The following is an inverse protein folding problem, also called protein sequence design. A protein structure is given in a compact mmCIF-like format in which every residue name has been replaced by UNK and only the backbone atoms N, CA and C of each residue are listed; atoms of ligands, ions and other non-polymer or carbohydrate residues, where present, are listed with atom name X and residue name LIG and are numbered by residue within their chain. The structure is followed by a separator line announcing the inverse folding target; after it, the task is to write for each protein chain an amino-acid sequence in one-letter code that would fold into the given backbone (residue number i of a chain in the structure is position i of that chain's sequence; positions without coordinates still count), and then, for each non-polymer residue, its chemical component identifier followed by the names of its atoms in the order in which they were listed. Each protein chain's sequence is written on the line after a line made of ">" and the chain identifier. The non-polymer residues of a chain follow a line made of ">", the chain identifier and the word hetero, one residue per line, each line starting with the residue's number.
data_IF_606062812276
#
_entry.id   IF_606062812276
#
_cell.length_a   1.000
_cell.length_b   1.000
_cell.length_c   1.000
_cell.angle_alpha   90.00
_cell.angle_beta   90.00
_cell.angle_gamma   90.00
#
_symmetry.space_group_name_H-M   'P 1'
#
loop_
_entity.id
_entity.type
_entity.pdbx_description
1 polymer ?
#
# COMPACT_ATOMS: atom_id res chain seq x y z
N UNK A 1 -1.82 -14.61 29.41
CA UNK A 1 -3.02 -15.49 28.86
C UNK A 1 -1.80 -16.21 27.51
N UNK A 2 -0.96 -15.63 26.79
CA UNK A 2 -0.03 -16.91 26.18
C UNK A 2 -0.90 -16.40 24.57
N UNK A 3 -2.35 -15.61 24.87
CA UNK A 3 -2.79 -15.37 23.25
C UNK A 3 -1.89 -14.28 22.31
N UNK A 4 -2.19 -14.98 21.10
CA UNK A 4 -1.95 -13.97 20.15
C UNK A 4 -2.93 -13.85 18.77
N UNK A 5 -2.90 -13.18 18.56
CA UNK A 5 -4.10 -12.53 17.33
C UNK A 5 -3.14 -12.29 16.07
N UNK A 6 -3.60 -13.09 15.17
CA UNK A 6 -3.47 -12.70 13.62
C UNK A 6 -4.43 -11.57 12.94
N UNK A 7 -3.88 -10.31 12.27
CA UNK A 7 -5.06 -9.93 11.50
C UNK A 7 -4.83 -10.53 10.07
N UNK A 8 -6.14 -9.85 8.77
CA UNK A 8 -5.99 -10.21 7.58
C UNK A 8 -4.92 -8.86 6.75
N UNK A 9 -4.44 -7.96 7.54
CA UNK A 9 -4.01 -6.68 7.48
C UNK A 9 -1.97 -7.43 7.87
N UNK A 10 -1.93 -8.76 7.58
CA UNK A 10 -0.62 -9.32 8.01
C UNK A 10 0.61 -8.65 9.53
N UNK A 11 -1.01 -8.49 10.31
CA UNK A 11 -0.65 -7.32 11.82
C UNK A 11 -1.21 -8.37 12.91
N UNK A 12 -0.33 -8.52 13.76
CA UNK A 12 -0.75 -9.09 15.25
C UNK A 12 -1.39 -8.09 16.21
N UNK A 13 -2.28 -8.98 17.29
CA UNK A 13 -2.45 -8.02 18.39
C UNK A 13 -1.95 -9.46 19.73
N UNK A 14 -1.60 -8.84 20.48
CA UNK A 14 -1.23 -9.16 21.97
C UNK A 14 -2.51 -8.72 23.02
N UNK A 15 -3.36 -9.50 23.25
CA UNK A 15 -4.42 -9.08 24.21
C UNK A 15 -4.12 -9.17 25.52
N UNK A 16 -5.05 -8.73 26.51
CA UNK A 16 -4.85 -9.00 28.07
C UNK A 16 -3.61 -8.49 28.71
N UNK A 17 -3.10 -7.76 28.19
CA UNK A 17 -1.90 -7.31 28.66
C UNK A 17 -2.05 -5.96 29.59
N UNK A 18 -1.61 -6.24 31.00
CA UNK A 18 -1.90 -5.52 31.92
C UNK A 18 -1.53 -3.89 31.48
N UNK A 19 -2.18 -2.93 32.27
CA UNK A 19 -1.56 -1.22 31.78
C UNK A 19 0.01 -1.48 32.73
N UNK A 20 0.10 -1.87 33.56
CA UNK A 20 1.18 -1.69 34.28
C UNK A 20 3.05 -2.38 33.72
N UNK A 21 2.15 -3.55 32.74
CA UNK A 21 3.66 -4.32 31.94
C UNK A 21 3.40 -3.55 30.45
N UNK A 22 2.44 -2.48 30.13
CA UNK A 22 2.66 -2.19 28.86
C UNK A 22 4.03 -1.40 28.35
N UNK A 23 5.17 -0.80 29.17
CA UNK A 23 6.05 -0.39 28.80
C UNK A 23 6.73 -1.54 29.04
N UNK A 24 7.13 -1.94 29.34
CA UNK A 24 7.69 -3.37 29.25
C UNK A 24 7.66 -4.11 28.21
N UNK A 25 6.44 -5.08 27.60
CA UNK A 25 6.37 -5.59 26.71
C UNK A 25 6.49 -4.78 25.21
N UNK A 26 6.21 -3.25 25.16
CA UNK A 26 6.46 -2.42 24.70
C UNK A 26 8.26 -2.74 23.78
N UNK A 27 8.76 -2.50 25.04
CA UNK A 27 10.55 -2.44 24.90
C UNK A 27 11.21 -3.60 24.57
N UNK A 28 10.69 -4.79 24.80
CA UNK A 28 10.80 -6.09 23.99
C UNK A 28 10.20 -6.44 22.99
N UNK A 29 9.58 -6.02 22.64
CA UNK A 29 8.60 -5.94 21.11
C UNK A 29 9.85 -4.89 20.09
N UNK A 30 9.93 -4.04 20.90
CA UNK A 30 11.41 -3.61 19.80
C UNK A 30 12.46 -4.05 20.08
N UNK A 31 12.58 -4.60 20.52
CA UNK A 31 14.00 -5.23 21.15
C UNK A 31 13.78 -6.29 19.40
N UNK A 32 13.01 -7.03 19.68
CA UNK A 32 12.56 -7.97 18.74
C UNK A 32 12.64 -7.12 16.96
N UNK A 33 12.76 -5.89 16.74
CA UNK A 33 12.03 -5.19 15.28
C UNK A 33 10.66 -5.53 15.66
N UNK A 34 9.90 -5.43 16.08
CA UNK A 34 8.13 -5.31 16.96
C UNK A 34 7.97 -4.11 16.74
N UNK A 35 7.80 -3.19 15.24
CA UNK A 35 6.92 -1.70 16.21
C UNK A 35 5.75 -2.00 16.52
N UNK A 36 5.27 -1.17 17.68
CA UNK A 36 3.69 -1.12 18.14
C UNK A 36 3.03 0.04 17.86
N UNK A 37 4.10 1.22 16.89
CA UNK A 37 3.12 2.61 16.70
C UNK A 37 3.59 2.17 14.87
N UNK A 38 2.46 2.62 13.77
CA UNK A 38 2.98 2.17 12.55
C UNK A 38 2.18 3.60 11.77
N UNK A 39 2.94 4.21 11.22
CA UNK A 39 2.15 4.71 10.10
C UNK A 39 0.95 5.12 9.62
N UNK A 40 0.29 5.62 9.29
CA UNK A 40 -1.15 5.13 8.57
C UNK A 40 -0.66 4.33 7.16
N UNK A 41 0.66 4.60 6.84
CA UNK A 41 0.68 3.65 5.21
C UNK A 41 1.50 2.54 5.78
N UNK A 42 2.51 1.85 6.73
CA UNK A 42 2.23 0.85 7.12
C UNK A 42 1.29 0.33 7.88
N UNK A 43 0.34 0.49 8.53
CA UNK A 43 -0.69 -0.27 8.91
C UNK A 43 -1.33 -0.51 8.23
N UNK A 44 -1.73 0.14 6.91
CA UNK A 44 -2.84 -0.49 5.76
C UNK A 44 -1.95 -1.16 4.82
N UNK A 45 -0.79 -1.40 4.57
CA UNK A 45 0.33 -1.92 4.00
C UNK A 45 -0.21 -3.38 3.46
N UNK A 46 0.13 -4.32 2.30
CA UNK A 46 -0.11 -5.74 2.76
C UNK A 46 0.66 -6.38 1.61
N UNK A 47 1.25 -6.96 1.79
CA UNK A 47 1.92 -7.76 0.25
C UNK A 47 1.85 -9.19 0.52
N UNK A 48 2.11 -9.56 -1.00
CA UNK A 48 2.32 -11.20 -1.28
C UNK A 48 3.83 -11.80 -1.29
N UNK A 49 4.08 -12.92 -1.48
CA UNK A 49 4.96 -13.81 -1.05
C UNK A 49 6.12 -12.54 -1.88
N UNK A 50 5.72 -12.20 -3.02
CA UNK A 50 6.55 -11.97 -3.97
C UNK A 50 8.07 -12.65 -5.16
N UNK A 51 8.73 -12.30 -5.87
CA UNK A 51 9.78 -13.26 -6.18
C UNK A 51 11.09 -13.52 -5.69
N UNK A 52 10.76 -13.08 -4.43
CA UNK A 52 11.76 -13.86 -3.70
C UNK A 52 11.43 -14.57 -3.16
N UNK A 53 10.47 -15.49 -3.10
CA UNK A 53 9.80 -16.86 -2.96
C UNK A 53 8.45 -17.52 -3.10
N UNK A 54 8.01 -16.68 -4.41
CA UNK A 54 7.18 -17.38 -4.95
C UNK A 54 7.35 -17.45 -6.64
N UNK A 55 7.64 -18.28 -7.08
CA UNK A 55 7.45 -18.62 -8.60
C UNK A 55 6.70 -18.04 -9.76
N UNK A 56 5.60 -17.47 -9.42
CA UNK A 56 4.43 -17.15 -10.45
C UNK A 56 4.96 -15.67 -10.17
N UNK A 57 5.44 -15.01 -9.39
CA UNK A 57 5.55 -13.28 -9.29
C UNK A 57 6.46 -12.79 -10.20
N UNK A 58 5.88 -11.97 -10.89
CA UNK A 58 6.79 -10.86 -11.82
C UNK A 58 7.94 -9.93 -11.04
N UNK A 59 7.37 -9.60 -9.36
CA UNK A 59 8.10 -8.70 -9.12
C UNK A 59 8.51 -8.80 -7.90
N UNK A 60 8.98 -8.45 -6.76
CA UNK A 60 9.49 -8.34 -5.24
C UNK A 60 9.01 -7.62 -4.73
N UNK A 61 7.26 -8.01 -4.35
CA UNK A 61 6.68 -7.42 -3.40
C UNK A 61 6.77 -6.85 -2.49
N UNK A 62 7.90 -7.48 -1.54
CA UNK A 62 7.72 -6.92 0.00
C UNK A 62 8.54 -6.04 -0.02
N UNK A 63 9.63 -5.97 -1.12
CA UNK A 63 10.74 -5.10 -0.68
C UNK A 63 10.39 -3.87 -1.28
N UNK A 64 9.07 -3.80 -2.61
CA UNK A 64 8.81 -2.73 -2.76
C UNK A 64 7.46 -2.16 -1.85
N UNK A 65 6.93 -2.87 -1.10
CA UNK A 65 5.36 -2.53 -0.19
C UNK A 65 6.80 -1.81 0.31
N UNK A 66 7.90 -2.04 1.18
CA UNK A 66 8.76 -1.25 2.14
C UNK A 66 9.14 -0.37 1.68
N UNK A 67 9.60 0.32 0.25
CA UNK A 67 10.25 1.12 -0.54
C UNK A 67 8.56 1.91 -0.67
N UNK A 68 7.86 1.79 -1.21
CA UNK A 68 6.20 2.77 -0.72
C UNK A 68 5.96 3.17 0.20
N UNK A 69 6.25 2.64 1.31
CA UNK A 69 6.22 2.96 2.69
C UNK A 69 7.15 4.16 3.21
N UNK A 70 7.63 3.69 3.02
CA UNK A 70 9.44 4.28 3.50
C UNK A 70 9.06 5.70 3.15
N UNK A 71 8.56 5.92 1.03
CA UNK A 71 8.96 6.95 0.23
C UNK A 71 7.11 7.45 0.95
N UNK A 72 6.44 7.13 1.08
CA UNK A 72 4.91 7.84 1.54
C UNK A 72 5.32 8.48 3.14
N UNK A 73 6.37 7.96 3.96
CA UNK A 73 6.26 8.51 4.76
C UNK A 73 7.02 9.85 5.23
N UNK A 74 7.75 9.74 3.60
CA UNK A 74 8.97 10.70 4.04
C UNK A 74 8.19 12.52 3.79
N UNK A 75 7.10 12.05 2.90
CA UNK A 75 6.40 13.18 2.36
C UNK A 75 5.10 13.18 2.84
N UNK A 76 4.37 12.44 3.73
CA UNK A 76 2.91 12.42 4.23
C UNK A 76 2.52 12.50 5.45
N UNK A 77 1.56 13.36 6.12
CA UNK A 77 1.06 12.63 6.95
C UNK A 77 -0.34 12.24 6.65
N UNK A 78 -0.84 10.86 7.62
CA UNK A 78 -2.23 10.83 6.99
C UNK A 78 -2.64 10.44 8.51
N UNK A 79 -4.52 10.81 8.40
CA UNK A 79 -4.98 11.09 9.41
C UNK A 79 -5.37 9.64 9.62
N UNK A 80 -5.77 9.05 8.69
CA UNK A 80 -6.47 7.26 8.17
C UNK A 80 -5.34 6.48 7.41
N UNK A 81 -5.72 5.42 7.80
CA UNK A 81 -4.65 4.42 6.58
C UNK A 81 -5.59 4.41 5.40
N UNK A 82 -4.49 4.36 4.58
CA UNK A 82 -4.75 4.11 3.32
C UNK A 82 -4.24 2.15 3.01
N UNK A 83 -5.46 1.67 2.43
CA UNK A 83 -4.96 0.59 2.05
C UNK A 83 -4.19 0.02 0.79
N UNK A 84 -2.93 -0.45 0.78
CA UNK A 84 -2.18 -0.55 -0.23
C UNK A 84 -1.27 -1.62 -0.64
N UNK A 85 -2.17 -2.43 -1.29
CA UNK A 85 -2.15 -3.74 -1.55
C UNK A 85 -1.73 -4.20 -2.55
N UNK A 86 0.23 -4.89 -2.70
CA UNK A 86 0.73 -5.00 -3.28
C UNK A 86 1.07 -6.89 -3.71
N UNK A 87 0.40 -7.21 -4.66
CA UNK A 87 0.27 -8.38 -5.46
C UNK A 87 1.65 -8.87 -6.61
N UNK A 88 2.09 -10.03 -6.55
CA UNK A 88 3.10 -9.88 -7.57
C UNK A 88 2.75 -10.76 -8.81
N UNK A 89 1.19 -11.49 -9.07
CA UNK A 89 0.78 -12.11 -10.01
C UNK A 89 -0.54 -11.83 -10.10
N UNK A 90 -1.48 -12.46 -10.99
CA UNK A 90 -2.76 -11.89 -11.54
C UNK A 90 -3.91 -13.30 -10.55
N UNK A 91 -3.23 -13.78 -9.54
CA UNK A 91 -3.38 -14.84 -8.28
C UNK A 91 -4.19 -13.80 -7.20
N UNK A 92 -3.60 -12.85 -7.11
CA UNK A 92 -4.57 -11.62 -6.09
C UNK A 92 -4.13 -12.21 -4.53
N UNK A 93 -2.84 -12.77 -4.36
CA UNK A 93 -3.22 -13.29 -2.77
C UNK A 93 -2.76 -12.10 -1.95
N UNK A 94 -2.52 -10.52 -2.21
CA UNK A 94 -2.87 -9.75 -1.47
C UNK A 94 -4.15 -8.60 -1.54
N UNK A 95 -4.82 -8.99 -2.52
CA UNK A 95 -6.07 -8.89 -2.76
C UNK A 95 -6.01 -7.03 -3.35
N UNK A 96 -5.13 -7.53 -4.24
CA UNK A 96 -5.06 -5.59 -5.32
C UNK A 96 -6.41 -5.18 -5.68
N UNK A 97 -7.48 -5.42 -6.35
CA UNK A 97 -8.30 -4.85 -6.63
C UNK A 97 -9.42 -4.66 -5.77
N UNK A 98 -9.20 -4.83 -4.27
CA UNK A 98 -10.56 -4.27 -3.11
C UNK A 98 -9.16 -3.74 -1.97
N UNK A 99 -8.43 -3.26 -2.63
CA UNK A 99 -7.38 -2.41 -1.40
C UNK A 99 -7.56 -1.13 -2.19
N UNK A 100 -7.14 0.39 -1.51
CA UNK A 100 -7.80 1.89 -1.98
C UNK A 100 -6.49 2.08 -3.24
N UNK A 101 -5.15 1.57 -3.09
CA UNK A 101 -4.07 1.49 -3.91
C UNK A 101 -3.80 0.13 -4.18
N UNK A 102 -4.14 -0.76 -5.05
CA UNK A 102 -3.43 -2.27 -5.06
C UNK A 102 -2.54 -1.99 -6.78
N UNK A 103 -1.59 -2.98 -6.12
CA UNK A 103 -0.73 -3.37 -7.54
C UNK A 103 -0.56 -4.61 -8.02
N UNK A 104 -0.21 -4.66 -9.26
CA UNK A 104 -0.14 -5.96 -10.01
C UNK A 104 1.32 -6.32 -10.58
N UNK A 105 1.66 -7.42 -10.12
CA UNK A 105 3.21 -7.49 -11.00
C UNK A 105 3.28 -7.70 -12.34
N UNK A 106 3.86 -6.77 -12.49
CA UNK A 106 4.00 -7.50 -14.35
C UNK A 106 5.63 -7.16 -14.83
N UNK A 107 5.65 -7.48 -16.25
CA UNK A 107 6.94 -7.16 -16.74
C UNK A 107 7.04 -5.82 -17.72
N UNK A 108 8.19 -5.19 -17.70
CA UNK A 108 8.07 -3.28 -17.86
C UNK A 108 9.56 -3.72 -19.25
N UNK A 109 9.01 -3.25 -20.15
CA UNK A 109 10.54 -3.28 -21.06
C UNK A 109 10.93 -2.09 -21.09
N UNK A 110 11.83 -1.57 -20.40
CA UNK A 110 13.35 -0.90 -20.46
C UNK A 110 14.32 -1.11 -21.57
N UNK A 111 14.55 -0.39 -22.49
CA UNK A 111 15.30 -0.58 -23.65
C UNK A 111 15.25 -2.32 -24.04
N UNK A 112 16.50 -2.67 -24.32
CA UNK A 112 16.27 -3.94 -24.78
C UNK A 112 15.80 -5.37 -23.46
N UNK A 113 16.05 -4.98 -22.38
CA UNK A 113 15.67 -5.41 -20.93
C UNK A 113 13.92 -5.52 -20.47
N UNK A 114 13.59 -6.88 -19.86
CA UNK A 114 12.61 -6.79 -19.09
C UNK A 114 12.88 -6.91 -17.81
N UNK A 115 11.76 -5.51 -17.07
CA UNK A 115 12.32 -5.90 -15.74
C UNK A 115 10.84 -5.61 -14.89
N UNK A 116 11.26 -5.49 -13.47
CA UNK A 116 10.22 -6.11 -12.13
C UNK A 116 9.35 -4.45 -12.81
N UNK A 117 8.13 -4.85 -12.45
CA UNK A 117 7.10 -3.83 -12.36
C UNK A 117 5.88 -3.49 -12.05
N UNK A 118 4.71 -3.00 -12.30
CA UNK A 118 3.51 -3.09 -12.05
C UNK A 118 2.49 -1.79 -12.54
N UNK A 119 1.12 -3.00 -12.65
CA UNK A 119 0.13 -2.52 -13.22
C UNK A 119 -0.86 -1.68 -11.83
N UNK A 120 -1.17 -0.31 -11.52
CA UNK A 120 -1.30 0.48 -10.21
C UNK A 120 -2.63 1.02 -10.94
N UNK A 121 -3.68 0.31 -10.01
CA UNK A 121 -5.16 0.03 -10.03
C UNK A 121 -5.56 1.55 -8.45
N UNK A 122 -6.66 2.01 -8.33
CA UNK A 122 -7.33 2.43 -7.63
C UNK A 122 -8.73 2.33 -6.97
N UNK A 123 -8.91 3.11 -6.01
CA UNK A 123 -10.79 2.77 -5.26
C UNK A 123 -11.32 1.57 -5.25
N UNK A 124 -10.30 0.89 -5.19
CA UNK A 124 -11.37 -0.95 -4.57
C UNK A 124 -11.56 -0.83 -3.20
N UNK A 125 -12.51 -1.55 -2.76
CA UNK A 125 -12.97 -1.56 -1.39
C UNK A 125 -13.70 -3.03 -1.01
N UNK A 126 -13.69 -3.14 0.17
CA UNK A 126 -15.23 -4.08 0.54
C UNK A 126 -16.12 -3.84 1.54
N UNK A 127 -17.10 -4.46 2.30
CA UNK A 127 -17.42 -4.31 3.45
C UNK A 127 -18.70 -3.41 2.59
N UNK A 128 -19.37 -2.14 3.25
CA UNK A 128 -20.50 -1.36 2.72
C UNK A 128 -19.67 -0.45 1.52
N UNK A 129 -18.74 -0.25 1.49
CA UNK A 129 -17.93 0.10 0.36
C UNK A 129 -17.47 -0.45 -0.90
N UNK A 130 -18.32 -1.45 -1.50
CA UNK A 130 -17.91 -2.42 -2.28
C UNK A 130 -17.67 -2.04 -3.67
N UNK A 131 -16.28 -1.51 -3.72
CA UNK A 131 -15.68 -1.25 -5.10
C UNK A 131 -14.93 -1.83 -6.02
N UNK A 132 -14.47 -2.16 -7.27
CA UNK A 132 -13.53 -2.62 -7.93
C UNK A 132 -12.84 -2.13 -8.01
N UNK A 133 -11.61 -1.96 -7.93
CA UNK A 133 -10.11 -0.95 -8.43
C UNK A 133 -9.64 -0.64 -9.96
N UNK A 134 -10.27 0.51 -10.14
CA UNK A 134 -9.60 0.83 -11.73
C UNK A 134 -8.23 1.18 -11.72
N UNK A 135 -7.98 0.92 -13.27
CA UNK A 135 -6.54 0.78 -13.94
C UNK A 135 -6.12 2.45 -13.64
N UNK A 136 -5.43 2.79 -12.72
CA UNK A 136 -4.57 4.16 -13.02
C UNK A 136 -3.15 3.90 -13.83
N UNK A 137 -2.31 2.82 -13.72
CA UNK A 137 -1.23 3.55 -14.14
C UNK A 137 -0.97 1.90 -14.53
N UNK A 138 -0.34 2.16 -16.03
CA UNK A 138 0.00 0.77 -16.83
C UNK A 138 1.51 0.50 -16.98
N UNK A 139 2.09 -0.44 -16.59
CA UNK A 139 3.79 -0.97 -17.01
C UNK A 139 4.54 0.50 -16.26
N UNK A 140 4.61 0.43 -15.08
CA UNK A 140 5.23 1.14 -14.08
C UNK A 140 6.25 0.31 -13.25
N UNK A 141 7.83 0.50 -13.64
CA UNK A 141 9.00 -0.01 -13.11
C UNK A 141 8.44 -0.12 -11.85
N UNK A 142 9.16 -1.21 -10.98
CA UNK A 142 9.35 -1.58 -9.69
C UNK A 142 10.17 0.02 -8.78
N UNK A 143 10.96 0.57 -9.56
CA UNK A 143 11.62 1.93 -9.40
C UNK A 143 10.78 3.40 -9.21
N UNK A 144 10.38 3.22 -10.38
CA UNK A 144 8.77 4.29 -10.42
C UNK A 144 8.10 4.30 -9.43
N UNK A 145 7.60 3.15 -8.78
CA UNK A 145 6.20 2.53 -8.10
C UNK A 145 5.95 3.69 -7.33
N UNK A 146 6.94 3.82 -6.29
CA UNK A 146 7.07 4.63 -4.95
C UNK A 146 6.83 6.08 -5.35
N UNK A 147 7.50 6.66 -6.64
CA UNK A 147 6.78 8.25 -7.30
C UNK A 147 5.65 8.18 -7.50
N UNK A 148 5.08 7.28 -8.54
CA UNK A 148 3.53 6.78 -8.88
C UNK A 148 2.00 6.80 -7.71
N UNK A 149 2.73 5.81 -6.71
CA UNK A 149 2.33 6.03 -5.49
C UNK A 149 1.81 7.41 -5.00
N UNK A 150 2.94 8.14 -4.40
CA UNK A 150 3.30 9.45 -4.14
C UNK A 150 2.63 10.49 -4.72
N UNK A 151 2.17 10.46 -6.08
CA UNK A 151 1.68 11.36 -6.73
C UNK A 151 -0.34 10.76 -6.62
N UNK A 152 -0.51 9.82 -6.35
CA UNK A 152 -1.88 9.31 -6.16
C UNK A 152 -1.79 10.07 -4.83
N UNK A 153 -1.11 9.60 -3.89
CA UNK A 153 -1.61 9.90 -2.59
C UNK A 153 -1.62 11.85 -2.33
N UNK A 154 -0.57 12.56 -3.29
CA UNK A 154 -0.60 13.90 -3.33
C UNK A 154 -1.72 14.78 -3.94
N UNK A 155 -2.07 13.97 -5.06
CA UNK A 155 -3.62 14.58 -5.58
C UNK A 155 -4.72 14.52 -4.64
N UNK A 156 -4.80 13.19 -4.08
CA UNK A 156 -5.88 12.75 -3.45
C UNK A 156 -5.59 14.35 -1.96
N UNK A 157 -4.44 14.17 -1.33
CA UNK A 157 -4.28 15.40 0.04
C UNK A 157 -4.69 16.69 -0.84
N UNK A 158 -4.03 17.02 -2.40
CA UNK A 158 -5.36 18.43 -2.53
C UNK A 158 -6.33 18.67 -2.69
N UNK A 159 -7.52 17.07 -3.35
CA UNK A 159 -8.20 17.15 -4.16
C UNK A 159 -9.30 16.91 -3.00
N UNK A 160 -8.96 16.39 -2.34
CA UNK A 160 -10.06 16.31 -1.15
C UNK A 160 -11.09 16.84 -0.62
N UNK A 161 -12.37 16.93 -0.48
CA UNK A 161 -12.79 17.39 0.73
C UNK A 161 -12.17 17.37 2.07
N UNK A 162 -13.26 18.23 2.98
CA UNK A 162 -13.26 18.27 4.21
C UNK A 162 -13.45 16.97 5.32
N UNK A 163 -12.77 15.87 6.05
CA UNK A 163 -12.79 14.63 6.45
C UNK A 163 -13.22 13.62 5.65
N UNK A 164 -12.85 13.64 4.22
CA UNK A 164 -13.43 13.08 2.80
C UNK A 164 -11.74 11.95 2.58
N UNK A 165 -12.28 10.73 3.31
CA UNK A 165 -11.03 9.74 2.79
C UNK A 165 -11.11 9.32 1.27
N UNK A 166 -9.68 8.43 1.35
CA UNK A 166 -9.01 8.04 -0.02
C UNK A 166 -10.10 7.13 -0.87
N UNK A 167 -10.62 6.15 -0.62
CA UNK A 167 -11.80 5.67 -0.98
C UNK A 167 -12.73 6.02 -1.24
N UNK A 168 -13.81 7.12 -0.55
CA UNK A 168 -14.51 8.30 -1.02
C UNK A 168 -13.90 8.86 -2.16
N UNK A 169 -12.95 10.16 -1.56
CA UNK A 169 -12.41 10.58 -3.35
C UNK A 169 -11.89 9.47 -4.23
N UNK A 170 -11.22 8.44 -4.28
CA UNK A 170 -11.56 7.88 -5.20
C UNK A 170 -12.74 7.05 -6.28
N UNK A 171 -13.72 7.15 -5.07
CA UNK A 171 -15.35 6.67 -6.13
C UNK A 171 -16.11 7.96 -6.67
N UNK A 172 -15.54 9.02 -6.26
CA UNK A 172 -16.57 10.48 -7.32
C UNK A 172 -15.70 10.69 -8.48
N UNK A 173 -14.30 10.31 -8.78
CA UNK A 173 -13.74 10.85 -9.66
C UNK A 173 -14.11 9.73 -11.19
N UNK A 174 -14.44 10.46 -12.06
CA UNK A 174 -14.60 10.13 -13.94
C UNK A 174 -13.82 8.79 -13.67
N UNK A 175 -14.12 7.82 -14.96
CA UNK A 175 -13.03 6.86 -15.40
C UNK A 175 -11.75 7.25 -15.98
N UNK A 176 -11.74 8.74 -16.65
CA UNK A 176 -10.98 9.14 -17.40
C UNK A 176 -9.99 10.21 -16.74
N UNK A 177 -10.42 10.27 -15.76
CA UNK A 177 -9.49 11.13 -14.41
C UNK A 177 -8.84 10.38 -13.86
N UNK A 178 -9.16 8.89 -13.42
CA UNK A 178 -8.10 8.21 -12.43
C UNK A 178 -6.86 8.70 -13.21
N UNK A 179 -6.54 8.10 -14.09
CA UNK A 179 -5.39 8.07 -14.69
C UNK A 179 -4.83 9.50 -14.33
N UNK A 180 -5.32 10.39 -14.12
CA UNK A 180 -4.45 11.63 -14.16
C UNK A 180 -4.04 11.88 -12.96
N UNK A 181 -3.91 10.63 -11.46
CA UNK A 181 -3.48 10.39 -10.22
C UNK A 181 -2.10 9.91 -10.49
N UNK A 182 -2.16 9.51 -11.57
CA UNK A 182 -1.00 8.51 -12.06
C UNK A 182 0.26 9.25 -12.56
N UNK A 183 0.49 10.80 -12.12
CA UNK A 183 1.89 11.06 -12.92
C UNK A 183 2.68 10.90 -12.59
N UNK A 184 4.20 10.74 -13.00
CA UNK A 184 5.59 10.57 -13.30
C UNK A 184 6.01 11.12 -12.64
N UNK A 185 5.61 12.44 -12.41
CA UNK A 185 6.24 13.77 -12.11
C UNK A 185 6.43 14.30 -11.40
N UNK A 186 6.05 13.45 -10.32
CA UNK A 186 5.56 14.08 -8.90
C UNK A 186 7.19 14.57 -8.23
N UNK A 187 7.68 15.81 -7.96
CA UNK A 187 9.06 16.57 -7.26
C UNK A 187 7.76 16.81 -6.11
N UNK A 188 8.09 16.59 -4.99
CA UNK A 188 7.54 17.04 -3.98
C UNK A 188 7.76 18.37 -3.95
N UNK A 189 6.60 19.38 -3.53
CA UNK A 189 6.80 21.40 -3.82
C UNK A 189 7.28 21.00 -2.24
N UNK A 190 8.23 22.30 -1.59
CA UNK A 190 8.59 22.61 -0.81
C UNK A 190 8.17 23.11 -0.08
#
# INVERSE_FOLDING_TARGET
>A
TGELRLTVWQNLIIPNIRSEDEPAVTAELHSLGLETQASSFRAGLVACTGSAGCKFAASNTKQDAMRIARHLEQHFELEHPINIHVTGCHHSCAQHYIGDIGLIGTKVEVDEDMVDGYDIYIGGGWGERRAIARLAAEKVTSQEASSVVGSIVAEYLQGKADGEDFATYASRLPDDEVSNLAKLDFAPRP
#
